data_IF_674992419338
#
_entry.id   IF_674992419338
#
_cell.length_a   1.000
_cell.length_b   1.000
_cell.length_c   1.000
_cell.angle_alpha   90.00
_cell.angle_beta   90.00
_cell.angle_gamma   90.00
#
_symmetry.space_group_name_H-M   'P 1'
#
loop_
_entity.id
_entity.type
_entity.pdbx_description
1 polymer ?
#
# COMPACT_ATOMS: atom_id res chain seq x y z
N UNK A 1 19.00 -18.43 -5.78
CA UNK A 1 17.89 -18.70 -4.65
C UNK A 1 17.31 -17.15 -4.41
N UNK A 2 16.75 -16.83 -4.20
CA UNK A 2 16.09 -15.79 -3.52
C UNK A 2 16.14 -16.34 -2.03
N UNK A 3 17.29 -15.61 -1.37
CA UNK A 3 17.20 -15.56 -0.07
C UNK A 3 15.96 -14.86 0.48
N UNK A 4 14.83 -15.52 0.35
CA UNK A 4 13.60 -14.61 1.14
C UNK A 4 13.86 -14.64 2.69
N UNK A 5 14.32 -13.54 2.68
CA UNK A 5 14.50 -13.17 4.31
C UNK A 5 13.21 -12.83 4.79
N UNK A 6 12.43 -13.44 4.96
CA UNK A 6 10.81 -13.78 5.26
C UNK A 6 10.73 -12.44 6.65
N UNK A 7 11.35 -12.42 7.46
CA UNK A 7 11.96 -11.80 8.32
C UNK A 7 11.66 -9.68 7.68
N UNK A 8 11.99 -9.82 6.46
CA UNK A 8 12.29 -8.30 5.60
C UNK A 8 10.67 -7.81 5.63
N UNK A 9 10.13 -9.06 4.51
CA UNK A 9 8.28 -8.97 4.43
C UNK A 9 7.93 -8.54 5.42
N UNK A 10 7.71 -9.35 6.71
CA UNK A 10 7.26 -9.61 8.10
C UNK A 10 7.49 -8.18 9.00
N UNK A 11 8.65 -7.29 9.00
CA UNK A 11 8.95 -6.16 9.32
C UNK A 11 8.31 -4.98 8.42
N UNK A 12 8.77 -4.90 7.13
CA UNK A 12 7.97 -3.96 6.22
C UNK A 12 6.18 -4.48 6.19
N UNK A 13 5.81 -5.26 6.04
CA UNK A 13 4.35 -5.56 6.50
C UNK A 13 3.47 -5.12 7.84
N UNK A 14 4.47 -5.11 9.13
CA UNK A 14 4.23 -4.69 10.58
C UNK A 14 4.10 -3.09 10.53
N UNK A 15 5.11 -2.53 9.76
CA UNK A 15 5.46 -1.20 9.71
C UNK A 15 4.24 -0.82 8.85
N UNK A 16 4.19 -1.21 7.68
CA UNK A 16 2.89 -0.55 6.54
C UNK A 16 2.05 -0.81 7.62
N UNK A 17 1.22 -2.01 8.12
CA UNK A 17 0.44 -2.17 8.95
C UNK A 17 0.37 -0.71 10.64
N UNK A 18 0.81 -0.86 11.19
CA UNK A 18 1.43 0.36 11.87
C UNK A 18 1.20 1.80 11.44
N UNK A 19 1.80 1.97 10.34
CA UNK A 19 1.17 3.50 9.26
C UNK A 19 0.15 3.90 9.27
N UNK A 20 -0.76 2.75 8.50
CA UNK A 20 -1.75 2.87 8.59
C UNK A 20 -3.07 2.82 9.30
N UNK A 21 -2.86 2.48 10.64
CA UNK A 21 -3.41 2.64 12.38
C UNK A 21 -3.19 3.51 13.05
N UNK A 22 -1.88 4.24 12.29
CA UNK A 22 -1.94 5.81 13.24
C UNK A 22 -1.92 6.85 12.76
N UNK A 23 -2.54 6.86 11.27
CA UNK A 23 -2.96 8.03 10.68
C UNK A 23 -4.32 8.40 10.86
N UNK A 24 -4.33 9.53 11.03
CA UNK A 24 -5.24 10.85 11.30
C UNK A 24 -6.17 10.63 9.99
N UNK A 25 -5.76 11.05 9.18
CA UNK A 25 -6.42 11.15 7.42
C UNK A 25 -6.08 9.74 6.39
N UNK A 26 -6.92 9.38 5.97
CA UNK A 26 -7.47 8.24 5.27
C UNK A 26 -6.88 8.18 3.84
N UNK A 27 -6.74 9.95 3.49
CA UNK A 27 -6.01 9.81 2.08
C UNK A 27 -4.50 9.71 2.20
N UNK A 28 -3.67 10.02 3.75
CA UNK A 28 -2.32 10.13 3.55
C UNK A 28 -2.18 9.10 3.61
N UNK A 29 -3.03 7.68 4.72
CA UNK A 29 -2.84 6.49 4.60
C UNK A 29 -3.00 5.90 3.47
N UNK A 30 -4.08 6.02 2.47
CA UNK A 30 -3.85 5.34 1.13
C UNK A 30 -2.63 5.67 0.88
N UNK A 31 -1.94 6.71 0.13
CA UNK A 31 -1.10 7.22 -0.19
C UNK A 31 0.29 6.57 0.28
N UNK A 32 0.52 6.52 1.56
CA UNK A 32 1.83 6.11 2.01
C UNK A 32 2.05 4.35 1.55
N UNK A 33 0.74 3.49 1.90
CA UNK A 33 0.61 2.26 1.28
C UNK A 33 0.69 1.81 0.00
N UNK A 34 0.28 2.88 -1.04
CA UNK A 34 1.06 2.80 -2.63
C UNK A 34 2.20 2.95 -2.63
N UNK A 35 2.60 4.29 -1.95
CA UNK A 35 4.45 4.41 -2.29
C UNK A 35 4.93 3.01 -1.63
N UNK A 36 5.17 2.88 -0.27
CA UNK A 36 5.68 1.61 0.38
C UNK A 36 5.67 0.58 -0.88
N UNK A 37 4.72 -0.28 -1.03
CA UNK A 37 4.56 -1.24 -1.92
C UNK A 37 5.08 -0.97 -3.15
N UNK A 38 4.90 -0.06 -3.55
CA UNK A 38 6.08 0.57 -5.11
C UNK A 38 7.34 0.21 -4.84
N UNK A 39 7.90 1.05 -3.63
CA UNK A 39 9.21 0.89 -2.91
C UNK A 39 9.70 -0.65 -3.05
N UNK A 40 9.48 -0.83 -1.92
CA UNK A 40 9.34 -2.72 -1.34
C UNK A 40 9.45 -3.50 -2.79
N UNK A 41 8.56 -3.74 -3.83
CA UNK A 41 8.73 -4.43 -5.24
C UNK A 41 9.49 -3.94 -6.02
N UNK A 42 10.31 -2.86 -5.79
CA UNK A 42 11.05 -2.37 -7.14
C UNK A 42 10.57 -2.09 -8.38
N UNK A 43 9.19 -1.86 -8.88
CA UNK A 43 8.73 -1.49 -9.54
C UNK A 43 8.34 0.19 -9.76
N UNK A 44 8.15 0.40 -11.31
CA UNK A 44 7.39 1.32 -11.61
C UNK A 44 6.47 2.54 -11.16
N UNK A 45 5.51 1.99 -10.43
CA UNK A 45 4.34 2.57 -10.34
C UNK A 45 3.20 1.87 -9.77
N UNK A 46 2.53 2.16 -8.76
CA UNK A 46 1.75 1.10 -8.69
C UNK A 46 0.16 2.44 -8.37
N UNK A 47 -1.08 1.47 -7.85
CA UNK A 47 -2.47 2.69 -8.19
C UNK A 47 -3.55 1.77 -7.06
N UNK A 48 -3.92 1.86 -5.97
CA UNK A 48 -5.21 1.81 -5.25
C UNK A 48 -6.36 1.50 -5.94
N UNK A 49 -7.28 0.78 -5.70
CA UNK A 49 -8.45 0.83 -6.49
C UNK A 49 -9.69 0.30 -5.20
N UNK A 50 -10.49 1.31 -4.71
CA UNK A 50 -11.37 0.57 -4.16
C UNK A 50 -12.87 0.50 -4.66
N UNK A 51 -13.88 -0.56 -4.03
CA UNK A 51 -15.04 -0.91 -4.77
C UNK A 51 -15.98 -0.06 -4.14
N UNK A 52 -17.06 1.38 -5.17
CA UNK A 52 -17.48 2.15 -4.99
C UNK A 52 -18.81 1.34 -4.39
N UNK A 53 -19.35 1.35 -3.43
CA UNK A 53 -20.99 0.44 -3.24
C UNK A 53 -21.63 1.29 -3.35
N UNK A 54 -22.23 2.31 -4.36
CA UNK A 54 -23.51 2.78 -5.18
C UNK A 54 -23.09 2.28 -6.04
N UNK A 55 -21.99 2.36 -7.08
CA UNK A 55 -21.78 2.15 -8.47
C UNK A 55 -21.33 0.56 -8.53
N UNK A 56 -20.37 0.10 -7.82
CA UNK A 56 -20.12 -1.17 -7.90
C UNK A 56 -18.60 -0.98 -8.75
N UNK A 57 -18.53 0.27 -9.12
CA UNK A 57 -17.36 0.68 -9.65
C UNK A 57 -15.68 0.56 -9.18
N UNK A 58 -14.88 0.34 -9.69
CA UNK A 58 -13.13 0.60 -8.95
C UNK A 58 -12.94 1.82 -8.93
N UNK A 59 -13.31 2.56 -8.15
CA UNK A 59 -12.75 4.11 -8.27
C UNK A 59 -11.01 3.83 -7.77
N UNK A 60 -10.51 4.53 -8.22
CA UNK A 60 -9.21 4.85 -7.88
C UNK A 60 -8.66 5.89 -6.77
N UNK A 61 -8.40 5.99 -5.49
CA UNK A 61 -8.34 6.20 -4.36
C UNK A 61 -7.17 6.82 -4.16
N UNK A 62 -5.37 6.37 -4.71
CA UNK A 62 -3.91 6.45 -4.16
C UNK A 62 -3.44 5.85 -5.84
N UNK A 63 -2.61 6.90 -5.72
CA UNK A 63 -1.46 6.28 -6.62
C UNK A 63 -0.37 6.99 -6.95
N UNK A 64 0.57 5.92 -7.15
CA UNK A 64 2.33 6.45 -6.72
C UNK A 64 3.57 5.96 -8.15
N UNK A 65 4.12 6.50 -8.72
CA UNK A 65 5.29 6.08 -9.89
C UNK A 65 5.93 7.61 -10.42
#
# INVERSE_FOLDING_TARGET
MLQTNANEYFRLFFETAQAILSARNLQETLDSLVQRTVAALEIKAGGLRMIDEQSNNLKQVSSFG
#
